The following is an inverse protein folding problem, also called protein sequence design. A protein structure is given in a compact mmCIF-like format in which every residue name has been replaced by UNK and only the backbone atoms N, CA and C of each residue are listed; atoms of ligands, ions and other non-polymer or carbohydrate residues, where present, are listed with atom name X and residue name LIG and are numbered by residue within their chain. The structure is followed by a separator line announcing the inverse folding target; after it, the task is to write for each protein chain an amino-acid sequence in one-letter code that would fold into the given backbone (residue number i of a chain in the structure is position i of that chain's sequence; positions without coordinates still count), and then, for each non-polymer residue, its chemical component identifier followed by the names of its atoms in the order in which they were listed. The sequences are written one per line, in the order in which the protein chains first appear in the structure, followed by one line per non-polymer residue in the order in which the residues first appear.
data_IF_429007304097
#
_entry.id   IF_429007304097
#
_cell.length_a   1.000
_cell.length_b   1.000
_cell.length_c   1.000
_cell.angle_alpha   90.00
_cell.angle_beta   90.00
_cell.angle_gamma   90.00
#
_symmetry.space_group_name_H-M   'P 1'
#
loop_
_entity.id
_entity.type
_entity.pdbx_description
1 polymer ?
#
# COMPACT_ATOMS: atom_id res chain seq x y z
N UNK A 1 -3.68 18.00 13.02
CA UNK A 1 -3.96 17.80 11.68
C UNK A 1 -2.11 17.31 10.82
N UNK A 2 -2.79 16.47 9.81
CA UNK A 2 -1.82 15.78 9.08
C UNK A 2 -1.83 15.69 7.87
N UNK A 3 -0.84 15.97 6.84
CA UNK A 3 -1.12 16.10 5.56
C UNK A 3 -0.14 15.06 4.85
N UNK A 4 -0.41 14.28 3.81
CA UNK A 4 0.08 12.91 2.67
C UNK A 4 0.21 14.29 1.62
N UNK A 5 1.11 13.39 0.35
CA UNK A 5 0.99 13.85 -1.04
C UNK A 5 -0.54 14.19 -1.54
N UNK A 6 -1.78 13.67 -1.12
CA UNK A 6 -2.48 13.40 -2.24
C UNK A 6 -3.71 13.53 -0.88
N UNK A 7 -4.04 13.50 0.72
CA UNK A 7 -4.88 13.84 1.28
C UNK A 7 -4.28 14.89 2.72
N UNK A 8 -5.00 14.70 3.67
CA UNK A 8 -5.40 15.74 4.53
C UNK A 8 -5.96 15.08 6.03
N UNK A 9 -5.73 14.74 6.60
CA UNK A 9 -6.26 13.68 8.29
C UNK A 9 -6.65 14.98 9.04
N UNK A 10 -7.67 15.32 9.56
CA UNK A 10 -7.93 15.63 10.73
C UNK A 10 -8.36 14.65 12.02
N UNK A 11 -7.84 15.19 12.86
CA UNK A 11 -8.19 14.30 14.17
C UNK A 11 -9.24 14.78 15.68
N UNK A 12 -9.98 14.51 15.85
CA UNK A 12 -11.35 15.02 16.37
C UNK A 12 -11.77 13.94 17.33
N UNK A 13 -11.67 13.63 18.65
CA UNK A 13 -11.36 12.76 19.93
C UNK A 13 -11.15 11.58 19.20
N UNK A 14 -12.15 10.64 19.59
CA UNK A 14 -11.96 9.30 19.13
C UNK A 14 -11.52 9.04 17.44
N UNK A 15 -11.93 9.75 16.75
CA UNK A 15 -12.15 9.80 15.03
C UNK A 15 -10.86 10.71 14.31
N UNK A 16 -10.58 10.12 13.36
CA UNK A 16 -10.02 10.51 12.17
C UNK A 16 -10.80 10.71 10.60
N UNK A 17 -10.67 11.87 10.36
CA UNK A 17 -11.40 12.25 8.75
C UNK A 17 -10.12 12.40 7.77
N UNK A 18 -10.14 11.79 6.49
CA UNK A 18 -9.32 11.96 5.33
C UNK A 18 -10.13 12.21 4.39
N UNK A 19 -9.57 13.32 3.95
CA UNK A 19 -10.11 14.49 2.55
C UNK A 19 -9.03 14.24 1.72
N UNK A 20 -9.08 13.93 0.64
CA UNK A 20 -8.34 13.85 -0.51
C UNK A 20 -7.91 15.34 -0.81
N UNK A 21 -7.19 15.73 -1.23
CA UNK A 21 -6.27 16.81 -2.14
C UNK A 21 -7.09 16.81 -3.32
N UNK A 22 -7.09 18.13 -4.34
CA UNK A 22 -7.53 18.57 -5.31
C UNK A 22 -5.89 18.61 -6.08
N UNK A 23 -5.47 17.60 -6.38
CA UNK A 23 -3.55 17.55 -7.41
C UNK A 23 -4.10 16.59 -8.16
N UNK A 24 -3.35 16.84 -9.25
CA UNK A 24 -3.00 16.22 -10.20
C UNK A 24 -1.65 15.64 -10.57
N UNK A 25 -1.10 14.48 -10.08
CA UNK A 25 -0.16 13.45 -9.75
C UNK A 25 0.66 12.82 -11.31
N UNK A 26 0.05 12.66 -12.58
CA UNK A 26 -0.35 12.17 -13.45
C UNK A 26 -0.34 10.80 -13.65
N UNK A 27 -0.14 10.11 -12.26
CA UNK A 27 -0.72 8.85 -12.37
C UNK A 27 -2.09 9.09 -11.60
N UNK A 28 -2.49 9.87 -11.06
CA UNK A 28 -3.60 10.23 -10.22
C UNK A 28 -4.00 11.09 -10.40
N UNK A 29 -5.91 11.03 -10.29
CA UNK A 29 -5.99 12.83 -10.80
C UNK A 29 -7.52 12.82 -9.87
N UNK A 30 -7.59 13.72 -9.01
CA UNK A 30 -8.57 14.25 -7.76
C UNK A 30 -8.79 15.61 -7.93
N UNK A 31 -8.65 16.11 -9.01
CA UNK A 31 -8.71 17.81 -9.48
C UNK A 31 -10.48 17.80 -9.26
N UNK A 32 -11.40 16.97 -9.57
CA UNK A 32 -12.86 17.00 -9.95
C UNK A 32 -13.44 16.59 -8.42
N UNK A 33 -14.28 16.86 -7.38
CA UNK A 33 -15.17 16.06 -6.49
C UNK A 33 -15.73 14.75 -6.91
N UNK A 34 -16.17 14.75 -7.78
CA UNK A 34 -16.38 13.22 -8.10
C UNK A 34 -15.39 12.28 -8.24
N UNK A 35 -14.20 12.59 -8.80
CA UNK A 35 -13.27 11.66 -8.69
C UNK A 35 -12.82 11.56 -6.89
N UNK A 36 -12.50 12.84 -6.60
CA UNK A 36 -12.53 12.21 -4.89
C UNK A 36 -13.83 11.46 -3.92
N UNK A 37 -15.03 11.91 -4.81
CA UNK A 37 -15.62 10.35 -4.00
C UNK A 37 -15.78 9.31 -4.17
N UNK A 38 -15.40 8.81 -5.71
CA UNK A 38 -15.34 7.63 -6.05
C UNK A 38 -14.06 7.38 -5.64
N UNK A 39 -12.77 7.86 -5.54
CA UNK A 39 -11.82 7.50 -4.27
C UNK A 39 -11.63 6.94 -2.73
N UNK A 40 -13.04 8.26 -2.42
CA UNK A 40 -13.17 8.02 -0.58
C UNK A 40 -14.21 6.45 -0.96
N UNK A 41 -14.47 6.20 -1.83
CA UNK A 41 -15.73 4.83 -2.19
C UNK A 41 -14.73 4.04 -1.80
N UNK A 42 -13.76 3.47 -2.88
CA UNK A 42 -12.77 2.25 -3.46
C UNK A 42 -11.42 2.54 -1.75
N UNK A 43 -10.95 3.68 -1.66
CA UNK A 43 -10.66 3.41 -0.23
C UNK A 43 -11.21 2.52 0.92
N UNK A 44 -12.24 3.44 1.18
CA UNK A 44 -13.54 2.36 2.10
C UNK A 44 -14.02 1.41 1.94
N UNK A 45 -14.05 0.80 0.49
CA UNK A 45 -14.37 -0.28 0.20
C UNK A 45 -13.24 -1.45 0.35
N UNK A 46 -11.84 -1.07 -0.09
CA UNK A 46 -10.81 -1.56 -0.03
C UNK A 46 -10.67 -2.22 1.24
N UNK A 47 -10.08 -1.28 1.97
CA UNK A 47 -9.82 -1.12 3.33
C UNK A 47 -10.30 -1.83 4.23
N UNK A 48 -11.88 -1.84 4.12
CA UNK A 48 -12.83 -2.37 5.13
C UNK A 48 -12.24 -4.09 5.34
N UNK A 49 -11.69 -4.51 4.00
CA UNK A 49 -11.28 -5.79 3.93
C UNK A 49 -10.16 -6.20 5.27
N UNK A 50 -9.39 -5.37 6.17
CA UNK A 50 -8.24 -5.25 6.32
C UNK A 50 -8.50 -4.92 7.61
N UNK A 51 -9.38 -3.71 8.24
CA UNK A 51 -9.87 -3.06 9.26
C UNK A 51 -11.00 -2.78 9.27
N UNK A 52 -12.29 -3.42 9.25
CA UNK A 52 -13.31 -3.35 9.08
C UNK A 52 -14.04 -2.21 10.37
N UNK A 53 -13.15 -2.04 11.62
CA UNK A 53 -13.26 -1.43 12.67
C UNK A 53 -12.72 -0.26 13.19
N UNK A 54 -11.84 0.15 12.00
CA UNK A 54 -11.46 1.13 11.71
C UNK A 54 -11.99 2.15 10.40
N UNK A 55 -12.37 1.74 9.48
CA UNK A 55 -13.24 2.24 8.41
C UNK A 55 -13.94 2.54 8.81
N UNK A 56 -15.00 3.31 9.49
CA UNK A 56 -16.24 4.08 10.09
C UNK A 56 -17.70 4.28 9.13
N UNK A 57 -16.93 5.04 7.83
CA UNK A 57 -17.86 5.23 7.08
C UNK A 57 -17.07 6.32 6.20
N UNK A 58 -18.41 6.65 5.21
CA UNK A 58 -18.09 8.06 4.12
C UNK A 58 -19.02 9.10 4.41
N UNK A 59 -18.40 10.66 4.51
CA UNK A 59 -18.99 11.61 5.62
C UNK A 59 -18.84 12.83 3.96
N UNK A 60 -18.86 14.05 4.48
CA UNK A 60 -18.55 15.22 3.76
C UNK A 60 -18.70 16.09 4.61
N UNK A 61 -17.51 16.81 4.10
CA UNK A 61 -17.13 18.10 4.89
C UNK A 61 -17.38 19.43 3.96
N UNK A 62 -18.11 20.43 4.49
CA UNK A 62 -18.92 21.49 4.20
C UNK A 62 -17.94 22.67 4.80
N UNK A 63 -17.12 23.75 4.01
CA UNK A 63 -16.72 25.15 4.47
C UNK A 63 -17.71 25.93 4.34
N UNK A 64 -17.91 26.82 4.69
CA UNK A 64 -19.03 27.72 4.38
C UNK A 64 -18.29 28.92 3.04
N UNK A 65 -17.02 28.61 2.48
CA UNK A 65 -16.63 29.09 1.13
C UNK A 65 -16.92 28.04 0.26
N UNK A 66 -17.01 27.04 0.51
CA UNK A 66 -17.11 25.86 -0.72
C UNK A 66 -18.48 25.66 -1.32
N UNK A 67 -18.67 25.92 -2.73
CA UNK A 67 -19.77 25.42 -3.70
C UNK A 67 -20.10 24.28 -3.42
N UNK A 68 -19.74 23.08 -3.34
CA UNK A 68 -20.18 21.82 -2.97
C UNK A 68 -19.01 21.18 -1.97
N UNK A 69 -19.91 20.10 -0.91
CA UNK A 69 -19.15 19.16 -0.08
C UNK A 69 -18.30 18.88 -0.32
N UNK A 70 -17.21 18.42 0.17
CA UNK A 70 -15.79 17.48 -0.30
C UNK A 70 -15.80 16.43 0.28
N UNK A 71 -15.97 14.90 -0.04
CA UNK A 71 -15.89 14.06 0.29
C UNK A 71 -15.02 13.58 1.30
N UNK A 72 -15.27 12.74 2.01
CA UNK A 72 -13.73 12.37 3.41
C UNK A 72 -14.29 11.02 3.64
N UNK A 73 -13.40 9.92 3.80
CA UNK A 73 -13.52 8.26 4.74
C UNK A 73 -13.30 8.94 6.10
N UNK A 74 -14.66 8.40 7.06
CA UNK A 74 -14.68 8.49 8.85
C UNK A 74 -13.87 7.62 9.30
N UNK A 75 -12.86 7.75 9.85
CA UNK A 75 -12.46 6.51 10.55
C UNK A 75 -11.81 6.46 11.72
N UNK A 76 -11.57 5.47 12.44
CA UNK A 76 -11.38 5.33 14.22
C UNK A 76 -10.21 6.00 14.34
N UNK A 77 -9.70 6.38 15.08
CA UNK A 77 -8.09 7.07 14.96
C UNK A 77 -7.49 6.01 15.64
N UNK A 78 -6.42 6.25 15.64
CA UNK A 78 -5.19 5.18 15.77
C UNK A 78 -4.39 5.59 16.79
N UNK A 79 -3.94 4.74 17.86
CA UNK A 79 -2.91 5.34 18.95
C UNK A 79 -1.14 5.21 17.92
N UNK A 80 -0.50 6.58 17.89
CA UNK A 80 1.12 6.66 16.61
C UNK A 80 1.55 5.55 17.56
N UNK A 81 1.30 5.27 19.02
CA UNK A 81 2.93 4.89 19.68
C UNK A 81 2.73 2.95 19.88
N UNK A 82 1.33 2.72 18.87
CA UNK A 82 1.29 1.52 18.31
C UNK A 82 1.53 1.24 16.91
N UNK A 83 1.96 2.14 16.34
CA UNK A 83 2.58 1.54 14.64
C UNK A 83 3.50 0.55 14.97
N UNK A 84 3.70 -0.24 13.96
CA UNK A 84 4.80 -1.50 13.73
C UNK A 84 6.07 -0.52 13.48
N UNK A 85 5.77 0.62 12.49
CA UNK A 85 7.33 1.50 12.45
C UNK A 85 7.50 2.30 13.83
N UNK A 86 7.25 2.74 14.61
CA UNK A 86 6.96 3.07 16.12
C UNK A 86 7.85 2.20 17.03
N UNK A 87 7.21 0.63 17.33
CA UNK A 87 7.87 -0.60 18.02
C UNK A 87 8.89 -0.64 17.55
N UNK A 88 9.32 -0.74 16.30
CA UNK A 88 10.62 -1.31 15.71
C UNK A 88 11.62 0.01 15.95
N UNK A 89 11.01 0.98 15.78
CA UNK A 89 12.40 2.20 16.66
C UNK A 89 12.44 2.39 17.99
N UNK A 90 11.50 1.70 18.85
CA UNK A 90 11.63 1.54 19.95
C UNK A 90 12.60 0.03 20.52
N UNK A 91 12.85 -0.54 19.62
CA UNK A 91 13.74 -1.86 20.02
C UNK A 91 12.44 -3.10 20.59
N UNK A 92 11.13 -2.82 20.80
CA UNK A 92 9.90 -3.25 21.18
C UNK A 92 9.88 -4.91 20.44
N UNK A 93 9.79 -6.01 21.39
CA UNK A 93 9.57 -7.40 20.45
C UNK A 93 8.14 -7.71 19.93
N UNK A 94 8.42 -7.64 18.54
CA UNK A 94 6.99 -7.26 17.26
C UNK A 94 7.13 -9.29 17.06
N UNK A 95 8.06 -9.92 17.35
CA UNK A 95 7.72 -11.33 16.87
C UNK A 95 5.80 -12.12 16.58
N UNK A 96 5.10 -11.51 17.49
CA UNK A 96 3.70 -12.11 17.67
C UNK A 96 2.94 -11.47 16.68
N UNK A 97 3.31 -9.66 16.89
CA UNK A 97 2.76 -9.08 15.68
C UNK A 97 2.74 -9.48 14.32
N UNK A 98 4.28 -9.67 14.00
CA UNK A 98 4.37 -9.81 12.58
C UNK A 98 3.86 -11.74 12.52
N UNK A 99 3.48 -12.12 13.20
CA UNK A 99 2.88 -13.61 12.99
C UNK A 99 1.52 -13.16 12.52
N UNK A 100 1.38 -12.16 14.01
CA UNK A 100 -0.50 -12.19 13.18
C UNK A 100 -0.78 -11.18 12.06
N UNK A 101 0.33 -10.30 11.45
CA UNK A 101 0.11 -9.84 10.50
C UNK A 101 0.27 -10.95 8.57
N UNK A 102 1.60 -11.61 9.31
CA UNK A 102 1.13 -13.21 8.07
C UNK A 102 0.34 -14.00 7.93
N UNK A 103 -0.38 -14.01 9.16
CA UNK A 103 -1.28 -14.88 9.10
C UNK A 103 -2.99 -14.46 8.41
N UNK A 104 -3.10 -12.77 8.70
CA UNK A 104 -3.78 -12.38 8.19
C UNK A 104 -3.79 -12.19 6.97
N UNK A 105 -2.42 -11.61 6.63
CA UNK A 105 -2.20 -11.79 5.09
C UNK A 105 -2.24 -12.74 4.58
N UNK A 106 -2.13 -13.73 4.66
CA UNK A 106 -2.58 -15.33 4.22
C UNK A 106 -3.62 -15.55 4.07
N UNK A 107 -4.37 -15.11 5.09
CA UNK A 107 -5.74 -15.46 4.92
C UNK A 107 -6.57 -14.87 4.15
N UNK A 108 -6.36 -13.42 4.10
CA UNK A 108 -6.65 -12.52 2.82
C UNK A 108 -6.46 -12.92 1.49
N UNK A 109 -4.95 -13.50 1.18
CA UNK A 109 -4.37 -14.14 -0.09
C UNK A 109 -5.29 -15.27 -0.43
N UNK A 110 -6.03 -16.09 0.33
CA UNK A 110 -6.43 -16.98 0.55
C UNK A 110 -7.78 -16.97 -0.34
N UNK A 111 -8.44 -16.05 0.23
CA UNK A 111 -10.02 -15.47 0.06
C UNK A 111 -9.86 -14.23 -1.48
N UNK A 112 -8.93 -13.80 -1.52
CA UNK A 112 -8.55 -12.85 -2.48
C UNK A 112 -9.49 -12.97 -3.86
N UNK A 113 -10.01 -11.79 -4.25
CA UNK A 113 -10.86 -12.39 -5.78
C UNK A 113 -9.62 -12.88 -6.98
N UNK A 114 -9.88 -14.03 -8.00
CA UNK A 114 -8.87 -14.03 -9.00
C UNK A 114 -9.99 -13.65 -10.18
N UNK A 115 -8.67 -13.65 -10.87
CA UNK A 115 -9.28 -13.27 -12.40
C UNK A 115 -8.31 -13.16 -13.49
N UNK A 116 -8.60 -13.01 -14.82
CA UNK A 116 -8.04 -13.30 -15.62
C UNK A 116 -7.22 -11.36 -15.65
N UNK A 117 -7.86 -10.19 -15.14
CA UNK A 117 -6.93 -9.08 -15.33
C UNK A 117 -6.35 -9.01 -13.72
N UNK A 118 -6.63 -9.71 -12.78
CA UNK A 118 -5.44 -10.07 -12.16
C UNK A 118 -4.36 -10.72 -12.29
N UNK A 119 -4.75 -12.17 -13.15
CA UNK A 119 -3.48 -12.98 -13.65
C UNK A 119 -2.41 -12.51 -15.02
N UNK A 120 -3.26 -11.70 -15.34
CA UNK A 120 -2.19 -10.55 -16.54
C UNK A 120 -1.00 -9.80 -15.61
N UNK A 121 -1.48 -9.57 -14.27
CA UNK A 121 -0.67 -8.22 -13.76
C UNK A 121 0.40 -9.37 -12.85
N UNK A 122 0.28 -10.30 -13.15
CA UNK A 122 1.58 -11.57 -12.17
C UNK A 122 2.63 -11.68 -13.41
N UNK A 123 2.24 -11.61 -15.11
CA UNK A 123 3.04 -12.54 -15.91
C UNK A 123 4.62 -11.50 -15.74
N UNK A 124 5.58 -12.54 -16.24
CA UNK A 124 6.69 -11.66 -16.41
C UNK A 124 6.89 -10.37 -16.89
N UNK A 125 6.15 -10.17 -18.17
CA UNK A 125 6.64 -9.04 -18.96
C UNK A 125 5.31 -7.69 -18.10
N UNK A 126 4.18 -8.07 -17.73
CA UNK A 126 3.85 -7.19 -16.89
C UNK A 126 4.50 -6.29 -15.84
N UNK A 127 5.25 -7.56 -15.03
CA UNK A 127 6.52 -6.70 -13.85
C UNK A 127 7.89 -6.02 -14.87
N UNK A 128 7.69 -6.31 -15.83
CA UNK A 128 9.16 -5.95 -16.59
C UNK A 128 8.51 -4.59 -17.03
N UNK A 129 7.61 -4.06 -17.16
CA UNK A 129 6.53 -2.95 -17.89
C UNK A 129 6.72 -1.94 -16.88
N UNK A 130 5.92 -2.45 -15.55
CA UNK A 130 6.27 -1.76 -14.31
C UNK A 130 7.74 -1.30 -14.36
N UNK A 131 8.55 -1.98 -13.65
CA UNK A 131 9.70 -1.86 -13.64
C UNK A 131 10.91 -0.73 -14.41
N UNK A 132 10.53 -0.72 -15.85
CA UNK A 132 10.75 0.20 -16.79
C UNK A 132 10.01 1.20 -16.78
N UNK A 133 8.92 1.20 -15.99
CA UNK A 133 7.98 2.60 -16.04
C UNK A 133 8.47 3.94 -14.79
N UNK A 134 8.70 2.47 -13.81
CA UNK A 134 9.20 3.59 -12.50
C UNK A 134 10.98 3.42 -12.48
N UNK A 135 11.49 3.21 -13.56
CA UNK A 135 13.32 3.57 -13.95
C UNK A 135 13.18 4.65 -14.39
N UNK A 136 12.19 4.96 -15.54
CA UNK A 136 11.68 6.37 -16.15
C UNK A 136 11.41 6.92 -15.42
N UNK A 137 10.38 7.34 -14.12
CA UNK A 137 10.11 8.40 -13.29
C UNK A 137 11.42 8.56 -12.40
N UNK A 138 12.24 7.60 -12.08
CA UNK A 138 13.20 8.01 -10.90
C UNK A 138 14.19 8.61 -12.00
N UNK A 139 14.63 8.16 -13.20
CA UNK A 139 15.11 8.80 -13.94
C UNK A 139 15.31 10.58 -14.27
N UNK A 140 13.86 10.51 -14.66
CA UNK A 140 13.50 11.83 -14.98
C UNK A 140 13.24 12.68 -13.59
N UNK A 141 12.84 12.15 -12.61
CA UNK A 141 13.39 12.95 -11.17
C UNK A 141 14.69 13.48 -10.91
N UNK A 142 15.80 12.35 -11.07
CA UNK A 142 16.81 12.16 -10.96
C UNK A 142 17.75 13.32 -12.43
N UNK A 143 17.20 13.94 -13.49
CA UNK A 143 17.70 14.95 -13.92
C UNK A 143 17.38 16.36 -13.29
N UNK A 144 16.74 16.27 -12.50
CA UNK A 144 16.24 17.77 -11.81
C UNK A 144 17.18 17.89 -10.23
N UNK A 145 18.49 16.71 -10.36
CA UNK A 145 19.96 17.28 -9.30
C UNK A 145 20.23 16.42 -8.76
N UNK A 146 19.99 14.62 -8.46
CA UNK A 146 20.37 13.79 -7.25
C UNK A 146 19.83 12.97 -8.49
N UNK A 147 20.27 11.66 -9.30
CA UNK A 147 20.53 10.37 -8.80
C UNK A 147 20.89 9.64 -7.81
N UNK A 148 19.78 9.25 -6.90
CA UNK A 148 20.47 8.41 -5.72
C UNK A 148 21.30 7.22 -6.50
N UNK A 149 22.24 6.63 -5.48
CA UNK A 149 23.83 5.92 -5.92
C UNK A 149 22.60 4.43 -5.87
N UNK A 150 23.44 3.57 -6.82
CA UNK A 150 22.44 2.12 -7.52
C UNK A 150 21.48 2.18 -8.03
N UNK A 151 20.78 3.50 -8.73
CA UNK A 151 19.66 2.95 -9.52
C UNK A 151 20.45 2.05 -10.66
N UNK A 152 20.82 2.47 -11.30
CA UNK A 152 21.86 1.38 -12.55
C UNK A 152 22.46 0.03 -12.08
N UNK A 153 21.97 -0.08 -10.90
CA UNK A 153 22.77 -1.89 -10.53
C UNK A 153 21.38 -2.24 -9.75
N UNK A 154 19.79 -1.44 -9.49
CA UNK A 154 18.94 -1.80 -9.71
C UNK A 154 18.56 -2.63 -10.60
N UNK A 155 18.53 -1.40 -11.42
CA UNK A 155 17.77 -1.71 -13.64
C UNK A 155 18.32 -3.29 -14.13
N UNK A 156 20.20 -3.32 -13.28
CA UNK A 156 20.70 -4.47 -14.09
C UNK A 156 19.96 -6.04 -13.74
N UNK A 157 20.09 -5.70 -12.22
CA UNK A 157 19.29 -6.67 -11.19
C UNK A 157 18.66 -6.94 -11.65
N UNK A 158 17.09 -6.06 -11.98
CA UNK A 158 15.52 -6.58 -12.04
C UNK A 158 15.51 -7.82 -13.63
N UNK A 159 16.15 -6.49 -14.52
CA UNK A 159 16.29 -6.80 -15.44
C UNK A 159 16.65 -8.50 -16.21
N UNK A 160 17.89 -8.83 -14.94
CA UNK A 160 18.56 -10.14 -15.26
C UNK A 160 17.45 -11.00 -14.64
N UNK A 161 16.67 -10.76 -13.66
CA UNK A 161 16.33 -11.12 -12.57
C UNK A 161 14.66 -11.78 -13.81
N UNK A 162 14.43 -11.47 -14.20
CA UNK A 162 13.01 -11.41 -14.95
C UNK A 162 13.87 -12.16 -16.56
N UNK A 163 14.82 -12.02 -17.02
CA UNK A 163 15.26 -12.53 -17.87
C UNK A 163 15.21 -13.84 -18.29
N UNK A 164 14.54 -14.61 -19.12
CA UNK A 164 14.53 -15.86 -19.42
C UNK A 164 13.45 -16.62 -18.42
N UNK A 165 12.79 -15.84 -17.20
CA UNK A 165 11.65 -16.51 -16.73
C UNK A 165 10.28 -16.84 -16.26
N UNK A 166 10.03 -16.75 -18.11
CA UNK A 166 8.79 -16.42 -18.11
C UNK A 166 8.10 -17.51 -17.13
N UNK A 167 8.77 -18.87 -17.39
CA UNK A 167 8.03 -20.16 -16.96
C UNK A 167 7.75 -19.73 -15.26
N UNK A 168 8.57 -19.44 -14.81
CA UNK A 168 8.41 -19.33 -13.47
C UNK A 168 7.29 -18.66 -13.13
N UNK A 169 6.92 -17.40 -13.67
CA UNK A 169 5.70 -16.41 -13.04
C UNK A 169 4.62 -16.99 -14.21
N UNK A 170 4.74 -17.74 -15.10
CA UNK A 170 3.52 -18.47 -15.61
C UNK A 170 2.64 -19.90 -14.81
N UNK A 171 4.05 -20.52 -13.91
CA UNK A 171 3.33 -21.71 -12.73
C UNK A 171 2.99 -20.87 -11.65
N UNK A 172 3.51 -19.59 -10.93
CA UNK A 172 2.79 -18.97 -10.09
C UNK A 172 1.47 -18.80 -10.13
N UNK A 173 1.16 -18.43 -11.83
CA UNK A 173 -0.58 -17.92 -11.81
C UNK A 173 -0.95 -19.22 -11.86
N UNK A 174 -0.55 -19.89 -12.70
CA UNK A 174 -1.14 -21.29 -12.37
C UNK A 174 -1.38 -21.88 -11.03
N UNK A 175 -0.77 -21.63 -10.33
CA UNK A 175 -0.68 -22.12 -8.45
C UNK A 175 -1.58 -20.99 -7.82
N UNK A 176 -2.70 -20.06 -8.64
CA UNK A 176 -3.51 -19.19 -8.44
C UNK A 176 -2.24 -18.20 -7.13
N UNK A 177 -1.04 -18.16 -7.34
CA UNK A 177 -0.83 -16.99 -6.22
C UNK A 177 -0.45 -15.85 -6.27
N UNK A 178 -1.14 -15.21 -7.71
CA UNK A 178 -1.58 -13.58 -7.72
C UNK A 178 -2.95 -13.39 -7.51
N UNK A 179 -2.71 -12.43 -6.73
CA UNK A 179 -3.90 -11.92 -5.99
C UNK A 179 -4.21 -10.40 -5.95
N UNK A 180 -5.33 -10.32 -5.49
CA UNK A 180 -6.06 -8.87 -5.38
C UNK A 180 -5.16 -8.50 -3.90
N UNK A 181 -4.23 -7.83 -3.49
CA UNK A 181 -3.87 -7.76 -2.65
C UNK A 181 -3.48 -6.64 -1.43
N UNK A 182 -2.81 -6.08 -1.00
CA UNK A 182 -2.61 -5.15 0.29
C UNK A 182 -1.92 -3.56 -1.16
N UNK A 183 -0.72 -3.99 -1.82
CA UNK A 183 -0.05 -3.78 -2.55
C UNK A 183 1.00 -2.43 -2.34
N UNK A 184 0.81 -2.04 -0.79
CA UNK A 184 1.83 -0.79 -0.37
C UNK A 184 1.62 -1.07 1.01
N UNK A 185 2.19 -2.27 1.87
CA UNK A 185 2.29 -3.04 3.00
C UNK A 185 3.48 -2.05 3.71
N UNK A 186 2.86 -1.50 4.32
CA UNK A 186 4.00 -0.29 5.24
C UNK A 186 3.80 -0.35 6.64
N UNK A 187 5.18 -0.56 7.62
CA UNK A 187 5.20 -0.19 8.76
C UNK A 187 4.58 0.20 9.64
N UNK A 188 4.50 1.55 8.86
CA UNK A 188 3.68 2.52 9.50
C UNK A 188 1.87 2.84 9.52
N UNK A 189 1.77 1.59 8.65
CA UNK A 189 0.38 1.60 8.33
C UNK A 189 -0.24 0.15 9.05
N UNK A 190 0.93 0.02 10.13
CA UNK A 190 0.32 -1.52 10.38
C UNK A 190 0.22 -1.00 12.27
N UNK A 191 -0.85 -0.62 13.05
CA UNK A 191 -1.52 -0.46 14.03
C UNK A 191 -1.56 -1.82 14.62
N UNK A 192 -0.53 -1.75 15.71
CA UNK A 192 -0.25 -2.91 17.02
C UNK A 192 -1.20 -3.15 18.08
N UNK A 193 -2.66 -3.33 18.65
CA UNK A 193 -3.53 -3.45 19.04
C UNK A 193 -3.21 -4.52 20.05
N UNK A 194 -4.23 -4.34 21.00
CA UNK A 194 -3.71 -5.82 22.15
C UNK A 194 -4.95 -6.76 21.73
N UNK A 195 -5.90 -6.40 20.93
CA UNK A 195 -6.49 -7.07 20.06
C UNK A 195 -6.48 -8.07 18.81
N UNK A 196 -5.06 -7.61 18.71
CA UNK A 196 -4.19 -7.92 17.01
C UNK A 196 -3.97 -6.58 16.55
N UNK A 197 -3.22 -6.81 14.73
CA UNK A 197 -3.09 -5.67 13.97
C UNK A 197 -4.24 -5.41 13.04
N UNK A 198 -4.06 -3.96 12.75
CA UNK A 198 -4.96 -3.53 11.98
C UNK A 198 -4.42 -2.77 11.05
N UNK A 199 -3.90 -3.32 9.61
CA UNK A 199 -3.47 -3.12 8.17
C UNK A 199 -4.57 -1.55 7.57
N UNK A 200 -3.59 -0.76 7.38
CA UNK A 200 -4.41 0.57 6.89
C UNK A 200 -3.62 0.62 5.46
N UNK A 201 -4.50 1.50 4.83
CA UNK A 201 -3.40 1.99 3.20
C UNK A 201 -3.47 1.28 2.22
N UNK A 202 -4.32 0.49 2.24
CA UNK A 202 -4.19 -0.72 0.86
C UNK A 202 -4.19 -0.04 -0.45
N UNK A 203 -3.98 0.20 -1.21
CA UNK A 203 -3.24 0.81 -2.83
C UNK A 203 -4.98 0.97 -3.31
N UNK A 204 -5.43 1.83 -3.41
CA UNK A 204 -6.45 2.09 -4.02
C UNK A 204 -6.96 2.79 -5.51
N UNK A 205 -6.07 3.45 -5.92
CA UNK A 205 -6.03 4.23 -6.59
C UNK A 205 -5.77 3.54 -7.86
N UNK A 206 -5.03 2.48 -8.12
CA UNK A 206 -4.71 1.18 -9.18
C UNK A 206 -4.37 0.36 -9.01
N UNK A 207 -5.37 -0.84 -9.64
CA UNK A 207 -5.57 -1.94 -9.58
C UNK A 207 -4.44 -3.03 -10.07
N UNK A 208 -3.91 -1.90 -11.02
CA UNK A 208 -2.80 -2.95 -11.36
C UNK A 208 -1.15 -3.17 -10.56
N UNK A 209 -1.64 -1.96 -9.94
CA UNK A 209 0.06 -1.99 -8.63
C UNK A 209 -0.42 -3.07 -7.84
N UNK A 210 -1.93 -2.93 -6.94
CA UNK A 210 -2.40 -3.74 -6.11
C UNK A 210 -2.37 -5.55 -6.18
N UNK A 211 -2.62 -5.94 -8.21
CA UNK A 211 -2.59 -6.58 -8.31
C UNK A 211 -1.17 -7.26 -8.18
N UNK A 212 -0.85 -8.35 -7.59
CA UNK A 212 0.35 -8.55 -7.11
C UNK A 212 0.73 -10.31 -7.15
N UNK A 213 1.88 -10.76 -6.80
CA UNK A 213 1.82 -12.06 -6.46
C UNK A 213 2.30 -11.71 -4.48
N UNK A 214 1.39 -12.85 -4.34
CA UNK A 214 1.30 -12.92 -2.53
C UNK A 214 2.42 -13.01 -2.09
N UNK A 215 3.73 -13.14 -2.30
CA UNK A 215 5.23 -13.13 -1.65
C UNK A 215 5.32 -11.68 -2.30
N UNK A 216 5.23 -10.99 -3.14
CA UNK A 216 5.52 -9.55 -3.53
C UNK A 216 4.87 -8.33 -2.41
N UNK A 217 3.63 -9.31 -2.37
CA UNK A 217 2.56 -8.00 -1.46
C UNK A 217 3.27 -8.26 0.25
N UNK A 218 3.28 -9.87 0.71
CA UNK A 218 4.73 -9.50 1.94
C UNK A 218 5.82 -8.75 1.82
N UNK A 219 6.21 -8.85 0.74
CA UNK A 219 8.27 -8.32 0.42
C UNK A 219 8.13 -6.97 0.81
N UNK A 220 6.78 -6.24 0.60
CA UNK A 220 6.70 -4.88 0.90
C UNK A 220 6.81 -4.71 2.50
N UNK A 221 6.36 -5.48 3.27
CA UNK A 221 6.29 -5.18 4.56
C UNK A 221 7.57 -5.65 4.85
N UNK A 222 8.59 -6.57 4.20
CA UNK A 222 10.10 -7.15 4.83
C UNK A 222 10.88 -5.82 4.43
N UNK A 223 10.84 -5.24 2.94
CA UNK A 223 11.39 -4.31 2.53
C UNK A 223 11.76 -2.81 3.61
N UNK A 224 10.66 -2.89 4.22
CA UNK A 224 10.63 -1.84 5.05
C UNK A 224 10.96 -1.73 6.69
N UNK A 225 10.86 -3.04 6.81
CA UNK A 225 11.81 -3.88 7.94
C UNK A 225 13.43 -3.13 8.19
N UNK A 226 13.67 -3.51 6.76
CA UNK A 226 15.15 -3.41 6.40
C UNK A 226 15.50 -2.30 6.46
N UNK A 227 14.62 -1.49 6.08
CA UNK A 227 14.77 0.24 5.77
C UNK A 227 14.42 0.63 7.34
N UNK A 228 13.63 0.20 8.11
CA UNK A 228 13.86 0.64 9.49
C UNK A 228 15.01 -0.18 10.62
N UNK A 229 16.03 -0.75 9.94
CA UNK A 229 16.90 -1.25 10.65
C UNK A 229 16.62 -2.64 11.38
N UNK A 230 15.86 -3.13 10.91
CA UNK A 230 15.45 -4.78 11.37
C UNK A 230 14.91 -5.82 10.13
N UNK A 231 16.33 -6.27 10.11
CA UNK A 231 15.96 -7.40 8.67
C UNK A 231 16.26 -8.87 9.45
N UNK A 232 16.75 -8.77 11.13
CA UNK A 232 16.24 -9.98 11.66
C UNK A 232 14.57 -10.10 11.54
N UNK A 233 14.15 -9.44 11.78
CA UNK A 233 12.25 -9.32 11.65
C UNK A 233 11.83 -9.42 10.10
N UNK A 234 12.54 -8.64 9.46
CA UNK A 234 12.20 -8.60 8.23
C UNK A 234 12.27 -10.30 7.90
N UNK A 235 13.40 -11.21 7.86
CA UNK A 235 13.32 -12.51 7.67
C UNK A 235 12.27 -13.50 8.18
N UNK A 236 11.85 -13.12 9.53
CA UNK A 236 11.22 -13.35 10.49
C UNK A 236 9.74 -13.54 9.61
N UNK A 237 9.49 -12.49 9.31
CA UNK A 237 7.88 -12.35 8.61
C UNK A 237 8.14 -13.01 7.38
N UNK A 238 8.50 -13.31 6.87
CA UNK A 238 8.72 -14.11 5.27
C UNK A 238 8.66 -15.87 5.54
#
# INVERSE_FOLDING_TARGET
MCETHTAILFFVGDRAYKLKKPVDLGFLDYTTVTARQAACEREFSLNRRFAPDVYLGLGEFRSPEAEAPEPLVVMRRMPDDRRLSHLVREGAAIDDVLRAVARHLAAWHADAPRGRDVDEQGTRDALSSRWEASFVQVRALAANGFVPDGVSEVESLARRYLAGRKRLFDSRIEQGRVVDGHGDLLAEDIFCLEDGPRVLDCLEFDDQLRYVDGLDDAAFLAMDLEQLGAPEAAAYFL
#
